data_IF_134410014554
#
_entry.id   IF_134410014554
#
_cell.length_a   1.000
_cell.length_b   1.000
_cell.length_c   1.000
_cell.angle_alpha   90.00
_cell.angle_beta   90.00
_cell.angle_gamma   90.00
#
_symmetry.space_group_name_H-M   'P 1'
#
loop_
_entity.id
_entity.type
_entity.pdbx_description
1 polymer ?
#
# COMPACT_ATOMS: atom_id res chain seq x y z
N UNK A 1 19.23 -7.44 9.46
CA UNK A 1 20.50 -6.68 9.31
C UNK A 1 20.20 -5.80 8.73
N UNK A 2 19.14 -5.14 8.03
CA UNK A 2 19.00 -4.12 7.89
C UNK A 2 18.41 -2.82 9.46
N UNK A 3 17.99 -3.55 10.48
CA UNK A 3 18.19 -2.43 11.37
C UNK A 3 18.83 -2.21 11.99
N UNK A 4 20.14 -3.05 12.08
CA UNK A 4 21.70 -2.51 12.37
C UNK A 4 22.15 -0.68 11.52
N UNK A 5 21.56 -1.13 10.21
CA UNK A 5 21.75 0.10 8.95
C UNK A 5 21.32 1.32 9.76
N UNK A 6 19.70 1.67 10.21
CA UNK A 6 19.74 2.70 10.73
C UNK A 6 19.88 2.88 12.07
N UNK A 7 20.47 2.15 13.48
CA UNK A 7 21.13 2.11 13.94
C UNK A 7 22.66 2.90 13.97
N UNK A 8 23.10 2.56 13.15
CA UNK A 8 24.54 2.81 12.66
C UNK A 8 24.48 4.21 11.66
N UNK A 9 23.53 4.03 11.45
CA UNK A 9 23.53 5.84 10.55
C UNK A 9 23.18 6.82 11.70
N UNK A 10 22.45 6.62 12.49
CA UNK A 10 21.93 7.30 13.71
C UNK A 10 23.10 8.16 14.40
N UNK A 11 24.00 6.91 14.62
CA UNK A 11 25.49 6.71 15.45
C UNK A 11 26.70 7.38 14.65
N UNK A 12 26.30 7.68 13.91
CA UNK A 12 27.48 8.12 12.39
C UNK A 12 27.20 9.50 12.16
N UNK A 13 25.96 9.90 12.54
CA UNK A 13 26.19 11.67 12.20
C UNK A 13 26.21 12.08 13.23
N UNK A 14 26.26 11.94 14.08
CA UNK A 14 26.84 12.65 15.96
C UNK A 14 28.25 12.98 15.59
N UNK A 15 29.22 12.53 14.44
CA UNK A 15 30.46 12.86 14.45
C UNK A 15 31.26 12.83 12.99
N UNK A 16 30.52 12.96 11.99
CA UNK A 16 31.14 13.27 10.71
C UNK A 16 30.82 14.67 10.15
N UNK A 17 32.04 15.25 9.27
CA UNK A 17 32.18 16.25 8.80
C UNK A 17 31.20 16.55 7.74
N UNK A 18 30.60 18.03 7.89
CA UNK A 18 30.35 18.25 6.45
C UNK A 18 30.37 18.02 4.98
N UNK A 19 31.99 17.43 4.89
CA UNK A 19 32.28 17.02 3.68
C UNK A 19 32.35 16.03 3.73
N UNK A 20 31.94 14.70 4.77
CA UNK A 20 31.36 13.29 4.39
C UNK A 20 30.01 13.02 4.24
N UNK A 21 28.93 13.98 4.33
CA UNK A 21 27.56 14.02 4.26
C UNK A 21 27.40 13.99 3.10
N UNK A 22 28.42 14.59 1.79
CA UNK A 22 28.50 14.46 0.62
C UNK A 22 27.70 12.83 -0.08
N UNK A 23 28.75 11.75 0.72
CA UNK A 23 28.28 10.57 0.52
C UNK A 23 27.45 9.81 0.71
N UNK A 24 26.58 10.15 1.80
CA UNK A 24 25.54 9.49 2.16
C UNK A 24 24.10 10.82 1.76
N UNK A 25 24.00 11.49 0.60
CA UNK A 25 23.84 11.99 -0.41
C UNK A 25 23.53 11.36 -1.14
N UNK A 26 22.95 10.03 -1.32
CA UNK A 26 23.14 9.34 -2.77
C UNK A 26 22.02 8.54 -2.35
N UNK A 27 21.16 8.24 -1.19
CA UNK A 27 20.67 7.55 -1.29
C UNK A 27 19.07 8.05 -0.52
N UNK A 28 18.39 9.35 -1.66
CA UNK A 28 16.73 9.87 -0.74
C UNK A 28 15.65 8.93 -1.62
N UNK A 29 15.21 8.06 -1.27
CA UNK A 29 14.41 7.23 -1.91
C UNK A 29 12.93 7.79 -2.39
N UNK A 30 12.62 9.16 -2.06
CA UNK A 30 11.58 9.42 -2.24
C UNK A 30 11.75 11.20 -3.22
N UNK A 31 11.46 11.29 -4.52
CA UNK A 31 11.15 12.89 -4.49
C UNK A 31 9.54 13.07 -4.57
N UNK A 32 9.05 14.20 -3.65
CA UNK A 32 7.99 14.58 -3.45
C UNK A 32 7.91 16.47 -3.99
N UNK A 33 6.59 17.12 -4.31
CA UNK A 33 6.40 18.05 -4.73
C UNK A 33 7.15 18.94 -3.76
N UNK A 34 7.62 20.27 -3.64
CA UNK A 34 7.41 20.99 -2.46
C UNK A 34 6.29 21.53 -1.91
N UNK A 35 6.16 21.32 -0.13
CA UNK A 35 4.78 21.69 0.12
C UNK A 35 3.71 20.71 -0.07
N UNK A 36 4.21 19.26 -0.40
CA UNK A 36 3.02 18.19 -0.42
C UNK A 36 3.04 17.83 0.99
N UNK A 37 1.69 17.44 1.52
CA UNK A 37 1.76 17.42 3.26
C UNK A 37 2.08 16.49 3.59
N UNK A 38 2.34 15.29 2.78
CA UNK A 38 2.39 14.11 3.52
C UNK A 38 4.51 14.64 4.43
N UNK A 39 5.16 15.54 3.85
CA UNK A 39 6.57 15.86 4.04
C UNK A 39 6.66 15.98 5.70
N UNK A 40 6.00 16.63 6.10
CA UNK A 40 6.47 17.00 7.99
C UNK A 40 6.26 15.84 8.42
N UNK A 41 5.39 14.86 8.01
CA UNK A 41 5.16 13.84 9.12
C UNK A 41 6.08 12.62 8.97
N UNK A 42 6.44 12.49 7.07
CA UNK A 42 7.54 11.71 6.83
C UNK A 42 9.17 12.37 7.81
N UNK A 43 9.22 13.18 7.53
CA UNK A 43 10.32 13.69 8.43
C UNK A 43 10.34 13.55 9.86
N UNK A 44 9.23 14.14 10.83
CA UNK A 44 8.86 13.25 12.16
C UNK A 44 8.56 12.26 12.22
N UNK A 45 8.59 11.04 11.13
CA UNK A 45 9.27 9.97 11.42
C UNK A 45 10.45 9.18 11.00
N UNK A 46 11.73 10.35 11.03
CA UNK A 46 12.51 10.22 10.38
C UNK A 46 13.44 9.31 8.73
N UNK A 47 12.16 9.93 8.10
CA UNK A 47 11.88 9.20 6.55
C UNK A 47 12.29 10.32 5.87
N UNK A 48 13.75 10.71 5.19
CA UNK A 48 14.18 11.42 3.93
C UNK A 48 13.85 11.26 2.90
N UNK A 49 13.08 12.67 2.15
CA UNK A 49 12.40 13.11 1.34
C UNK A 49 13.37 14.52 0.30
N UNK A 50 13.61 14.17 -0.59
CA UNK A 50 13.90 15.29 -1.54
C UNK A 50 12.94 16.00 -1.85
N UNK A 51 13.17 17.39 -1.67
CA UNK A 51 11.98 18.10 -2.01
C UNK A 51 12.10 19.12 -3.03
N UNK A 52 11.41 19.54 -4.31
CA UNK A 52 11.72 20.11 -5.60
C UNK A 52 11.66 19.55 -7.16
N UNK A 53 11.26 20.66 -7.65
CA UNK A 53 11.71 20.29 -9.16
C UNK A 53 12.96 19.97 -9.70
N UNK A 54 14.05 20.12 -9.03
CA UNK A 54 15.41 19.89 -9.58
C UNK A 54 15.57 18.00 -9.60
N UNK A 55 15.47 17.74 -10.86
CA UNK A 55 15.92 16.90 -11.05
C UNK A 55 17.39 16.17 -10.39
N UNK A 56 17.96 16.11 -9.22
CA UNK A 56 19.27 15.61 -9.07
C UNK A 56 19.49 14.48 -9.50
N UNK A 57 19.98 14.22 -10.53
CA UNK A 57 20.28 13.27 -11.06
C UNK A 57 21.77 12.52 -10.48
N UNK A 58 21.37 12.23 -8.80
CA UNK A 58 21.70 11.35 -8.15
C UNK A 58 22.95 9.94 -8.38
N UNK A 59 22.52 9.64 -9.35
CA UNK A 59 22.38 8.06 -9.72
C UNK A 59 22.47 7.80 -11.20
N UNK A 60 23.33 7.06 -11.34
CA UNK A 60 23.63 6.02 -12.99
C UNK A 60 22.34 5.30 -13.05
N UNK A 61 21.57 5.11 -11.98
CA UNK A 61 20.28 4.71 -12.42
C UNK A 61 19.15 5.68 -12.37
N UNK A 62 18.52 5.59 -13.38
CA UNK A 62 16.90 6.28 -13.58
C UNK A 62 15.89 5.83 -12.45
N UNK A 63 14.85 7.04 -11.81
CA UNK A 63 14.42 6.50 -11.04
C UNK A 63 13.10 5.38 -11.28
N UNK A 64 12.73 5.19 -10.20
CA UNK A 64 11.50 4.13 -10.66
C UNK A 64 10.36 5.09 -10.46
N UNK A 65 9.40 4.70 -11.33
CA UNK A 65 8.38 5.95 -11.76
C UNK A 65 7.15 4.98 -11.22
N UNK A 66 6.15 5.32 -10.21
CA UNK A 66 4.84 4.23 -9.91
C UNK A 66 3.93 5.85 -9.61
N UNK A 67 2.65 5.36 -10.34
CA UNK A 67 1.75 5.81 -10.36
C UNK A 67 0.78 4.90 -8.91
N UNK A 68 -0.03 5.81 -8.28
CA UNK A 68 -0.74 5.52 -7.17
C UNK A 68 -2.34 6.13 -7.84
N UNK A 69 -2.87 5.12 -7.64
CA UNK A 69 -4.41 5.28 -8.13
C UNK A 69 -5.10 5.43 -6.48
N UNK A 70 -5.08 6.32 -6.08
CA UNK A 70 -5.93 6.26 -4.23
C UNK A 70 -7.63 6.08 -4.15
N UNK A 71 -7.80 5.61 -4.14
CA UNK A 71 -9.69 5.09 -4.06
C UNK A 71 -9.84 5.97 -2.60
N UNK A 72 -8.80 5.34 -1.55
CA UNK A 72 -9.41 6.01 -0.24
C UNK A 72 -10.20 7.48 0.09
N UNK A 73 -11.01 7.45 0.72
CA UNK A 73 -11.43 9.22 1.15
C UNK A 73 -10.51 9.36 2.27
N UNK A 74 -9.67 8.93 2.68
CA UNK A 74 -8.82 9.68 3.71
C UNK A 74 -7.26 10.10 2.49
N UNK A 75 -7.88 10.58 2.01
CA UNK A 75 -6.12 10.63 0.71
C UNK A 75 -4.89 11.27 1.35
N UNK A 76 -5.16 12.11 2.48
CA UNK A 76 -4.15 12.41 3.07
C UNK A 76 -3.05 11.66 3.82
N UNK A 77 -4.23 11.17 4.53
CA UNK A 77 -3.60 9.58 5.44
C UNK A 77 -3.08 8.37 4.65
N UNK A 78 -3.72 8.33 3.21
CA UNK A 78 -2.98 7.06 2.40
C UNK A 78 -1.91 7.67 1.67
N UNK A 79 -1.71 8.51 1.45
CA UNK A 79 -0.53 9.38 0.87
C UNK A 79 0.62 9.22 1.86
N UNK A 80 0.45 9.15 2.57
CA UNK A 80 1.65 9.38 4.29
C UNK A 80 1.58 7.88 4.12
N UNK A 81 1.01 7.08 4.31
CA UNK A 81 1.08 5.43 4.47
C UNK A 81 1.67 4.76 3.20
N UNK A 82 1.21 5.29 1.97
CA UNK A 82 1.99 4.76 1.16
C UNK A 82 3.28 5.25 0.58
N UNK A 83 3.43 6.39 0.73
CA UNK A 83 4.88 7.22 1.29
C UNK A 83 6.08 6.45 1.65
N UNK A 84 5.53 6.57 3.08
CA UNK A 84 6.46 5.42 4.35
C UNK A 84 6.45 4.09 3.84
N UNK A 85 5.99 3.22 3.12
CA UNK A 85 6.05 1.78 2.71
C UNK A 85 6.97 2.28 1.75
N UNK A 86 6.68 3.29 0.44
CA UNK A 86 7.78 3.53 -0.60
C UNK A 86 9.64 3.69 -0.26
N UNK A 87 8.75 4.40 0.88
CA UNK A 87 10.71 5.11 1.58
C UNK A 87 11.56 4.21 2.41
N UNK A 88 11.13 2.80 2.38
CA UNK A 88 11.75 1.46 2.79
C UNK A 88 12.64 0.88 1.93
N UNK A 89 12.64 1.43 -0.02
CA UNK A 89 13.13 0.86 -0.49
C UNK A 89 14.55 1.62 -0.86
N UNK A 90 15.50 0.80 -1.64
CA UNK A 90 16.80 1.45 -1.37
C UNK A 90 16.88 2.41 -2.56
N UNK A 91 15.58 2.39 -4.10
CA UNK A 91 15.60 2.77 -4.86
C UNK A 91 14.98 4.24 -4.85
N UNK A 92 15.94 5.16 -5.65
CA UNK A 92 15.09 6.55 -6.09
C UNK A 92 13.31 6.46 -7.00
N UNK A 93 12.39 6.91 -5.64
CA UNK A 93 11.07 6.58 -6.81
C UNK A 93 10.46 8.19 -6.69
N UNK A 94 9.60 8.11 -7.72
CA UNK A 94 8.62 8.94 -8.40
C UNK A 94 7.79 9.04 -8.70
N UNK A 95 6.57 9.50 -7.56
CA UNK A 95 5.37 9.27 -7.38
C UNK A 95 4.52 10.24 -8.34
N UNK A 96 3.35 9.60 -9.05
CA UNK A 96 2.36 10.24 -9.73
C UNK A 96 0.90 10.05 -8.95
N UNK A 97 0.16 10.75 -8.43
CA UNK A 97 -0.91 10.16 -7.59
C UNK A 97 -2.03 10.62 -8.73
N UNK A 98 -2.75 9.32 -8.93
CA UNK A 98 -4.12 9.66 -9.81
C UNK A 98 -5.18 9.80 -8.87
N UNK A 99 -6.39 10.46 -10.45
CA UNK A 99 -7.97 10.14 -9.37
C UNK A 99 -8.65 10.40 -10.84
N UNK A 100 -9.57 9.75 -10.43
CA UNK A 100 -10.65 9.48 -10.83
C UNK A 100 -11.69 10.72 -11.78
N UNK A 101 -12.05 10.94 -13.43
CA UNK A 101 -13.02 11.45 -13.67
C UNK A 101 -14.55 11.40 -13.30
N UNK A 102 -14.87 9.99 -13.12
CA UNK A 102 -15.87 9.80 -12.94
C UNK A 102 -16.17 9.55 -11.72
N UNK A 103 -15.57 10.21 -10.52
CA UNK A 103 -15.60 10.27 -8.64
C UNK A 103 -14.82 11.34 -8.79
N UNK A 104 -15.73 12.64 -8.03
CA UNK A 104 -15.29 13.39 -7.26
C UNK A 104 -15.22 13.29 -5.67
N UNK A 105 -14.05 12.94 -4.95
CA UNK A 105 -13.87 12.98 -3.99
C UNK A 105 -14.32 14.52 -2.53
N UNK A 106 -15.55 13.67 -1.66
CA UNK A 106 -15.87 14.63 -0.63
C UNK A 106 -14.82 14.74 0.55
N UNK A 107 -13.85 14.26 0.56
CA UNK A 107 -13.14 14.40 2.58
C UNK A 107 -12.07 15.08 2.21
N UNK A 108 -11.75 15.59 1.11
CA UNK A 108 -10.03 16.41 0.75
C UNK A 108 -10.56 17.61 0.18
N UNK A 109 -9.58 18.68 0.12
CA UNK A 109 -10.00 19.86 0.10
C UNK A 109 -9.81 19.66 -1.83
N UNK A 110 -10.30 20.25 -2.68
CA UNK A 110 -9.96 20.60 -4.26
C UNK A 110 -9.15 21.16 -4.48
N UNK A 111 -8.67 22.03 -3.54
CA UNK A 111 -7.61 22.36 -3.87
C UNK A 111 -6.31 21.39 -3.68
N UNK A 112 -5.76 20.78 -2.98
CA UNK A 112 -5.27 19.66 -2.60
C UNK A 112 -5.03 18.53 -4.13
N UNK A 113 -6.55 18.25 -4.32
CA UNK A 113 -6.68 17.41 -5.67
C UNK A 113 -5.86 17.99 -6.40
N UNK A 114 -6.56 19.28 -7.08
CA UNK A 114 -5.86 20.00 -7.69
C UNK A 114 -4.26 20.34 -8.45
N UNK A 115 -3.46 20.34 -6.81
CA UNK A 115 -2.32 20.67 -7.16
C UNK A 115 -1.89 19.33 -7.28
N UNK A 116 -2.04 18.15 -6.86
CA UNK A 116 -0.95 17.12 -6.49
C UNK A 116 -1.69 15.40 -7.64
N UNK A 117 -2.92 15.77 -7.81
CA UNK A 117 -3.29 14.85 -8.46
C UNK A 117 -3.99 14.70 -10.34
N UNK A 118 -3.39 14.18 -10.94
CA UNK A 118 -3.66 13.87 -12.39
C UNK A 118 -4.45 13.03 -12.70
N UNK A 119 -5.49 12.89 -14.14
CA UNK A 119 -6.43 12.06 -14.44
C UNK A 119 -6.00 11.02 -14.74
N UNK A 120 -6.52 9.79 -15.35
CA UNK A 120 -5.77 8.88 -16.22
C UNK A 120 -5.38 9.08 -17.51
N UNK A 121 -6.24 10.08 -18.28
CA UNK A 121 -5.74 10.46 -19.35
C UNK A 121 -4.43 11.68 -19.49
N UNK A 122 -4.14 11.96 -18.56
CA UNK A 122 -3.07 12.73 -18.39
C UNK A 122 -1.94 12.06 -18.38
N UNK A 123 -1.57 10.95 -17.62
CA UNK A 123 -1.44 9.94 -17.21
C UNK A 123 -0.57 8.37 -18.14
N UNK A 124 -1.98 8.41 -18.85
CA UNK A 124 -1.28 7.04 -19.64
C UNK A 124 -0.43 7.05 -20.72
N UNK A 125 -0.60 8.25 -21.50
CA UNK A 125 0.79 8.79 -22.46
C UNK A 125 1.78 8.78 -21.61
N UNK A 126 2.00 8.29 -20.68
CA UNK A 126 3.30 8.60 -19.68
C UNK A 126 4.06 7.24 -19.43
N UNK A 127 5.37 7.22 -19.30
CA UNK A 127 5.49 5.74 -18.88
C UNK A 127 6.06 5.68 -17.53
N UNK A 128 5.35 4.56 -16.91
CA UNK A 128 5.58 4.45 -15.25
C UNK A 128 5.87 2.60 -15.45
N UNK A 129 6.63 2.45 -14.53
CA UNK A 129 7.25 1.02 -14.47
C UNK A 129 6.21 0.01 -13.23
N UNK A 130 5.03 0.59 -12.80
CA UNK A 130 4.38 0.54 -11.50
C UNK A 130 3.16 1.32 -11.80
N UNK A 131 2.21 0.56 -10.66
CA UNK A 131 0.87 0.59 -10.59
C UNK A 131 0.06 0.23 -9.00
N UNK A 132 0.17 1.21 -7.94
CA UNK A 132 -0.80 0.75 -7.00
C UNK A 132 -2.12 1.44 -7.00
N UNK A 133 -3.24 0.79 -6.78
CA UNK A 133 -4.62 0.97 -6.26
C UNK A 133 -5.17 0.86 -5.20
N UNK A 134 -5.17 1.27 -4.19
CA UNK A 134 -5.88 1.52 -2.82
C UNK A 134 -6.87 0.47 -2.90
N UNK A 135 -7.45 0.41 -1.46
CA UNK A 135 -8.80 0.14 -1.13
C UNK A 135 -9.61 1.09 -1.36
N UNK A 136 -10.68 1.01 -1.54
CA UNK A 136 -12.18 1.71 -1.46
C UNK A 136 -13.07 1.76 -0.48
N UNK A 137 -13.98 1.98 0.52
CA UNK A 137 -14.88 1.77 1.34
C UNK A 137 -16.26 1.29 0.89
N UNK A 138 -16.29 0.53 -0.42
CA UNK A 138 -17.74 0.11 -1.09
C UNK A 138 -17.46 -1.69 -0.84
N UNK A 139 -17.32 -2.34 -0.12
CA UNK A 139 -17.54 -3.51 -0.32
C UNK A 139 -18.44 -4.40 -0.21
N UNK A 140 -19.76 -3.43 0.12
CA UNK A 140 -21.25 -3.63 0.45
C UNK A 140 -21.77 -3.73 -1.49
N UNK A 141 -21.21 -2.97 -2.54
CA UNK A 141 -22.35 -3.09 -4.08
C UNK A 141 -21.24 -4.28 -4.34
N UNK A 142 -22.12 -4.42 -5.74
CA UNK A 142 -21.76 -5.45 -6.61
C UNK A 142 -20.22 -4.45 -7.22
N UNK A 143 -19.06 -5.16 -7.99
CA UNK A 143 -18.41 -4.20 -8.55
C UNK A 143 -18.65 -3.22 -9.78
N UNK A 144 -19.92 -3.83 -10.35
CA UNK A 144 -20.79 -3.35 -11.51
C UNK A 144 -21.21 -2.30 -11.19
N UNK A 145 -21.68 -2.35 -9.92
CA UNK A 145 -22.96 -0.89 -9.22
C UNK A 145 -21.80 0.22 -8.57
N UNK A 146 -20.43 0.23 -8.65
CA UNK A 146 -19.65 1.06 -8.26
C UNK A 146 -19.57 2.22 -9.54
N UNK A 147 -19.67 3.18 -8.98
CA UNK A 147 -19.94 4.29 -9.86
C UNK A 147 -18.59 5.17 -10.89
N UNK A 148 -17.84 4.67 -10.32
CA UNK A 148 -16.51 4.74 -11.20
C UNK A 148 -15.61 3.22 -11.75
N UNK A 149 -16.44 2.35 -12.15
CA UNK A 149 -16.45 1.12 -12.33
C UNK A 149 -15.69 1.03 -13.69
N UNK A 150 -16.33 1.64 -14.76
CA UNK A 150 -15.98 1.65 -16.06
C UNK A 150 -14.86 2.19 -16.33
N UNK A 151 -14.48 3.50 -15.63
CA UNK A 151 -13.08 4.12 -15.52
C UNK A 151 -12.04 3.62 -14.91
N UNK A 152 -12.22 2.44 -13.68
CA UNK A 152 -11.30 1.54 -13.13
C UNK A 152 -11.18 0.09 -14.44
N UNK A 153 -12.16 -0.14 -14.61
CA UNK A 153 -11.49 -1.32 -15.88
C UNK A 153 -10.57 -0.78 -16.68
N UNK A 154 -10.77 0.19 -17.43
CA UNK A 154 -9.76 0.84 -18.63
C UNK A 154 -8.53 0.97 -17.90
N UNK A 155 -8.59 1.59 -16.93
CA UNK A 155 -7.05 1.96 -15.65
C UNK A 155 -6.12 0.58 -15.80
N UNK A 156 -7.58 -0.72 -15.21
CA UNK A 156 -6.87 -2.36 -14.97
C UNK A 156 -6.12 -2.70 -16.26
N UNK A 157 -7.00 -2.68 -17.50
CA UNK A 157 -6.81 -3.28 -18.72
C UNK A 157 -5.49 -2.09 -19.10
N UNK A 158 -5.09 -0.98 -19.10
CA UNK A 158 -4.21 -0.15 -19.60
C UNK A 158 -2.69 -0.66 -18.04
N UNK A 159 -2.88 -0.89 -17.20
CA UNK A 159 -1.73 -1.39 -16.50
C UNK A 159 -1.36 -2.77 -16.70
N UNK A 160 -2.17 -4.05 -17.27
CA UNK A 160 -2.07 -5.17 -17.75
C UNK A 160 -1.39 -5.15 -19.23
N UNK A 161 -1.40 -3.82 -19.68
CA UNK A 161 -1.11 -3.84 -20.90
C UNK A 161 0.61 -3.24 -21.21
N UNK A 162 0.62 -2.15 -20.21
CA UNK A 162 1.72 -1.15 -20.34
C UNK A 162 2.33 -1.33 -19.27
N UNK A 163 2.48 -1.72 -18.22
CA UNK A 163 3.16 -1.61 -17.01
C UNK A 163 4.05 -2.88 -16.66
N UNK A 164 4.96 -2.96 -16.04
CA UNK A 164 5.63 -3.87 -15.44
C UNK A 164 5.07 -4.80 -14.24
N UNK A 165 4.42 -4.17 -13.58
CA UNK A 165 3.89 -4.75 -12.14
C UNK A 165 2.65 -3.71 -11.70
N UNK A 166 1.64 -4.08 -10.88
CA UNK A 166 0.42 -3.68 -10.34
C UNK A 166 0.45 -4.10 -9.49
N UNK A 167 0.25 -3.81 -8.01
CA UNK A 167 -0.10 -3.68 -6.76
C UNK A 167 -1.51 -3.42 -6.65
N UNK A 168 -2.22 -4.19 -5.69
CA UNK A 168 -3.80 -4.39 -5.81
C UNK A 168 -3.76 -4.10 -4.30
N UNK A 169 -4.30 -3.50 -3.41
CA UNK A 169 -5.03 -3.14 -1.85
C UNK A 169 -6.30 -3.26 -2.00
N UNK A 170 -6.40 -4.51 -0.70
CA UNK A 170 -7.83 -4.80 -0.10
C UNK A 170 -9.07 -4.82 -1.33
N UNK A 171 -9.72 -3.82 -1.52
CA UNK A 171 -10.97 -4.12 -1.99
C UNK A 171 -10.17 -3.59 -3.59
N UNK A 172 -9.58 -3.55 -3.82
CA UNK A 172 -8.74 -3.10 -5.20
C UNK A 172 -8.35 -4.35 -5.53
N UNK A 173 -7.66 -5.20 -4.87
CA UNK A 173 -7.15 -6.54 -4.85
C UNK A 173 -8.27 -7.57 -5.35
N UNK A 174 -9.46 -7.67 -4.63
CA UNK A 174 -10.86 -8.38 -5.00
C UNK A 174 -11.53 -7.81 -6.36
N UNK A 175 -11.44 -6.62 -6.58
CA UNK A 175 -11.62 -5.94 -7.96
C UNK A 175 -10.78 -6.17 -8.79
N UNK A 176 -8.98 -6.29 -8.79
CA UNK A 176 -8.53 -6.82 -9.97
C UNK A 176 -8.47 -7.91 -10.38
N UNK A 177 -8.83 -8.98 -9.02
CA UNK A 177 -9.56 -10.52 -9.22
C UNK A 177 -10.51 -10.59 -10.36
N UNK A 178 -11.60 -9.78 -9.65
CA UNK A 178 -12.74 -10.10 -10.20
C UNK A 178 -12.90 -9.73 -11.81
N UNK A 179 -12.23 -8.54 -12.21
CA UNK A 179 -12.31 -8.23 -13.56
C UNK A 179 -10.86 -8.86 -14.01
N UNK A 180 -10.21 -9.36 -13.71
CA UNK A 180 -9.17 -10.01 -14.81
C UNK A 180 -9.31 -11.86 -14.99
N UNK A 181 -9.48 -12.02 -13.35
CA UNK A 181 -10.00 -13.60 -13.55
C UNK A 181 -11.45 -14.45 -13.48
N UNK A 182 -12.25 -13.05 -13.14
CA UNK A 182 -13.19 -13.62 -12.94
C UNK A 182 -13.92 -13.63 -11.19
N UNK A 183 -12.90 -14.06 -10.49
CA UNK A 183 -13.35 -14.32 -8.99
C UNK A 183 -13.82 -13.65 -8.36
N UNK A 184 -15.06 -14.25 -7.84
CA UNK A 184 -15.85 -13.13 -7.11
C UNK A 184 -15.75 -12.83 -5.58
N UNK A 185 -16.28 -11.62 -4.74
CA UNK A 185 -16.18 -11.63 -3.33
C UNK A 185 -17.17 -12.42 -2.75
N UNK A 186 -16.79 -13.04 -1.33
CA UNK A 186 -17.87 -13.33 -0.73
C UNK A 186 -18.10 -12.14 0.99
N UNK A 187 -18.91 -11.97 0.91
CA UNK A 187 -19.55 -11.36 2.25
C UNK A 187 -19.32 -12.11 3.55
N UNK A 188 -18.49 -11.50 4.62
CA UNK A 188 -18.19 -11.98 5.84
C UNK A 188 -19.55 -11.38 6.76
N UNK A 189 -19.66 -12.63 7.85
CA UNK A 189 -20.75 -12.49 8.46
C UNK A 189 -20.58 -10.81 9.26
N UNK A 190 -19.25 -10.95 9.86
CA UNK A 190 -18.72 -9.71 10.19
C UNK A 190 -17.59 -9.50 9.65
N UNK A 191 -17.18 -8.06 9.95
CA UNK A 191 -15.86 -7.20 9.90
C UNK A 191 -14.66 -8.00 9.84
N UNK A 192 -13.84 -8.76 9.29
CA UNK A 192 -12.41 -8.69 9.55
C UNK A 192 -11.62 -8.22 9.73
N UNK A 193 -11.53 -7.48 10.91
CA UNK A 193 -10.94 -6.48 11.61
C UNK A 193 -9.67 -6.98 12.62
N UNK A 194 -8.52 -6.33 12.54
CA UNK A 194 -7.53 -6.49 13.54
C UNK A 194 -5.95 -6.81 12.31
N UNK A 195 -5.51 -7.27 13.22
CA UNK A 195 -3.60 -7.82 12.76
C UNK A 195 -3.48 -9.70 12.79
N UNK A 196 -3.48 -10.10 11.82
CA UNK A 196 -3.53 -11.47 11.99
C UNK A 196 -2.51 -12.40 11.13
N UNK A 197 -2.24 -13.40 11.70
CA UNK A 197 -0.60 -13.62 10.84
C UNK A 197 -0.84 -14.88 10.25
N UNK A 198 0.20 -14.30 9.02
CA UNK A 198 0.28 -14.90 7.96
C UNK A 198 1.38 -15.84 7.24
N UNK A 199 0.72 -16.95 6.84
CA UNK A 199 1.72 -18.33 6.10
C UNK A 199 2.24 -18.06 4.97
N UNK A 200 3.69 -18.04 5.15
CA UNK A 200 4.24 -17.48 3.81
C UNK A 200 4.07 -19.35 3.18
N UNK A 201 4.02 -19.38 1.56
CA UNK A 201 3.47 -20.66 0.95
C UNK A 201 4.53 -20.58 -0.01
N UNK A 202 5.20 -19.61 -0.39
CA UNK A 202 6.10 -19.28 -1.22
C UNK A 202 7.09 -19.08 -1.16
N UNK A 203 8.66 -19.53 0.18
CA UNK A 203 9.57 -18.20 0.52
C UNK A 203 10.59 -18.17 -0.40
N UNK A 204 10.58 -18.78 -1.37
CA UNK A 204 11.23 -18.71 -2.33
C UNK A 204 11.08 -17.57 -3.68
N UNK A 205 9.97 -17.29 -3.55
CA UNK A 205 9.68 -16.13 -4.06
C UNK A 205 10.37 -14.90 -3.79
N UNK A 206 11.03 -13.53 -4.77
CA UNK A 206 11.43 -12.59 -4.60
C UNK A 206 10.66 -11.84 -3.59
N UNK A 207 9.42 -11.05 -3.76
CA UNK A 207 8.42 -10.44 -2.79
C UNK A 207 8.84 -11.12 -1.68
N UNK A 208 9.09 -12.36 -1.00
CA UNK A 208 9.11 -13.14 0.46
C UNK A 208 10.68 -12.39 1.22
N UNK A 209 11.82 -11.96 0.05
CA UNK A 209 13.04 -11.46 0.36
C UNK A 209 13.34 -10.81 1.93
N UNK A 210 13.21 -11.52 3.10
CA UNK A 210 13.62 -10.96 4.44
C UNK A 210 12.61 -10.72 5.08
N UNK A 211 11.20 -11.88 4.80
CA UNK A 211 10.36 -12.07 5.85
C UNK A 211 10.50 -13.17 6.39
N UNK A 212 10.13 -13.26 7.40
CA UNK A 212 10.06 -14.59 8.20
C UNK A 212 8.73 -15.76 7.51
N UNK A 213 8.99 -16.53 8.14
CA UNK A 213 7.93 -18.08 7.53
C UNK A 213 6.72 -17.73 8.11
N UNK A 214 5.87 -16.73 8.88
CA UNK A 214 4.97 -16.32 9.47
C UNK A 214 5.29 -14.40 9.44
N UNK A 215 4.26 -13.64 8.92
CA UNK A 215 4.34 -12.40 9.46
C UNK A 215 2.80 -12.10 9.98
N UNK A 216 3.10 -10.60 10.50
CA UNK A 216 1.38 -10.28 10.47
C UNK A 216 0.97 -9.30 9.96
N UNK A 217 0.08 -9.22 9.34
CA UNK A 217 -0.65 -8.27 8.23
C UNK A 217 -2.00 -7.72 8.98
N UNK A 218 -1.93 -5.92 9.18
CA UNK A 218 -3.49 -5.69 9.00
C UNK A 218 -4.61 -5.80 8.43
N UNK A 219 -5.93 -6.39 8.59
CA UNK A 219 -7.27 -6.33 7.72
C UNK A 219 -8.49 -5.39 8.09
N UNK A 220 -9.48 -5.15 7.70
CA UNK A 220 -10.19 -4.08 7.75
C UNK A 220 -11.21 -4.24 6.46
N UNK A 221 -12.00 -5.24 6.67
CA UNK A 221 -12.85 -5.59 5.09
C UNK A 221 -14.04 -6.38 5.40
N UNK A 222 -15.07 -6.46 4.98
CA UNK A 222 -16.34 -6.46 5.16
C UNK A 222 -17.07 -8.06 3.96
N UNK A 223 -15.73 -8.27 2.91
CA UNK A 223 -15.76 -9.34 1.96
C UNK A 223 -14.54 -10.24 2.26
N UNK A 224 -14.40 -11.10 1.35
CA UNK A 224 -13.09 -12.37 1.22
C UNK A 224 -13.53 -12.67 -0.50
N UNK A 225 -12.12 -13.21 -0.55
CA UNK A 225 -11.69 -14.24 -1.57
C UNK A 225 -11.56 -15.79 -1.07
N UNK A 226 -12.00 -16.33 -1.31
CA UNK A 226 -12.13 -17.60 -1.25
C UNK A 226 -11.09 -18.69 -1.62
N UNK A 227 -10.05 -19.96 -0.66
CA UNK A 227 -9.05 -19.89 -1.28
C UNK A 227 -9.32 -20.93 -2.86
N UNK A 228 -10.03 -21.58 -2.45
CA UNK A 228 -10.74 -22.66 -3.72
C UNK A 228 -10.80 -21.81 -5.26
N UNK A 229 -11.50 -20.54 -4.91
CA UNK A 229 -11.65 -19.91 -6.36
C UNK A 229 -9.80 -19.93 -6.75
N UNK A 230 -8.68 -18.86 -5.78
CA UNK A 230 -7.47 -18.85 -6.36
C UNK A 230 -6.98 -20.20 -6.98
N UNK A 231 -7.21 -21.07 -6.67
CA UNK A 231 -6.57 -22.61 -6.68
C UNK A 231 -7.49 -23.23 -8.33
N UNK A 232 -8.50 -22.82 -8.47
CA UNK A 232 -9.01 -23.02 -9.88
C UNK A 232 -8.12 -22.26 -11.26
N UNK A 233 -7.46 -21.11 -11.05
CA UNK A 233 -6.38 -20.82 -11.68
C UNK A 233 -5.39 -20.88 -11.77
N UNK A 234 -4.71 -21.30 -12.70
CA UNK A 234 -3.32 -22.22 -12.96
C UNK A 234 -2.35 -21.04 -12.77
N UNK A 235 -2.98 -19.55 -13.15
CA UNK A 235 -2.15 -18.62 -13.72
C UNK A 235 -1.78 -17.96 -12.24
N UNK A 236 -2.79 -18.18 -11.48
CA UNK A 236 -2.50 -17.23 -10.27
C UNK A 236 -1.75 -17.79 -9.21
N UNK A 237 -0.69 -18.17 -8.01
CA UNK A 237 0.04 -18.58 -7.33
C UNK A 237 -0.63 -17.70 -5.98
N UNK A 238 -0.77 -18.49 -5.04
CA UNK A 238 -1.50 -18.45 -3.93
C UNK A 238 0.14 -18.38 -2.68
N UNK A 239 0.34 -16.99 -2.46
CA UNK A 239 1.44 -16.54 -1.77
C UNK A 239 1.24 -16.68 -0.83
N UNK A 240 0.42 -16.22 0.35
CA UNK A 240 0.39 -15.73 1.78
C UNK A 240 -1.31 -16.40 2.04
N UNK A 241 -1.37 -16.90 3.13
CA UNK A 241 -2.78 -17.25 3.83
C UNK A 241 -2.73 -17.09 5.17
N UNK A 242 -4.29 -16.97 6.09
CA UNK A 242 -4.37 -17.24 7.46
C UNK A 242 -5.28 -18.02 7.44
N UNK A 243 -4.95 -18.73 9.35
CA UNK A 243 -5.93 -19.58 9.43
C UNK A 243 -7.58 -18.64 10.19
N UNK A 244 -7.27 -17.73 10.36
CA UNK A 244 -8.05 -16.98 11.07
C UNK A 244 -8.63 -15.84 9.61
N UNK A 245 -7.57 -15.39 8.42
CA UNK A 245 -8.29 -14.52 7.98
C UNK A 245 -8.47 -14.99 6.83
N UNK A 246 -8.09 -16.08 5.81
CA UNK A 246 -7.87 -17.06 4.62
C UNK A 246 -7.03 -16.00 4.12
N UNK A 247 -7.45 -16.11 2.33
CA UNK A 247 -6.32 -15.91 1.38
C UNK A 247 -5.72 -14.22 1.87
N UNK A 248 -4.53 -14.15 1.28
CA UNK A 248 -4.02 -12.32 2.07
C UNK A 248 -3.27 -12.20 0.87
N UNK A 249 -2.78 -12.80 0.10
CA UNK A 249 -2.23 -12.75 -0.96
C UNK A 249 -1.71 -13.73 -1.77
N UNK A 250 -2.00 -13.25 -3.16
CA UNK A 250 -1.73 -14.22 -4.51
C UNK A 250 -0.97 -12.92 -5.65
N UNK A 251 -0.97 -13.80 -6.47
CA UNK A 251 0.32 -13.03 -7.60
C UNK A 251 -0.40 -13.74 -9.15
N UNK A 252 -0.08 -13.30 -10.14
CA UNK A 252 0.18 -13.64 -11.45
C UNK A 252 0.97 -14.52 -11.58
N UNK A 253 1.26 -15.33 -12.39
CA UNK A 253 2.72 -15.41 -13.22
C UNK A 253 3.47 -14.58 -13.05
N UNK A 254 5.00 -14.42 -12.49
CA UNK A 254 6.02 -13.90 -12.92
C UNK A 254 5.86 -12.24 -12.33
N UNK A 255 5.14 -12.24 -11.47
CA UNK A 255 4.39 -11.19 -10.48
C UNK A 255 4.35 -9.98 -11.23
N UNK A 256 3.85 -10.01 -12.29
CA UNK A 256 2.89 -8.56 -12.90
C UNK A 256 2.23 -7.94 -12.43
N UNK A 257 0.85 -8.63 -11.50
CA UNK A 257 -0.08 -8.11 -10.80
C UNK A 257 0.01 -9.33 -9.29
N UNK A 258 -0.08 -8.13 -8.13
CA UNK A 258 -0.08 -8.70 -7.29
C UNK A 258 -0.84 -7.77 -6.19
N UNK A 259 -1.94 -9.04 -5.83
CA UNK A 259 -3.04 -8.80 -4.99
C UNK A 259 -3.03 -9.14 -3.91
N UNK A 260 -3.59 -7.79 -2.60
CA UNK A 260 -2.94 -7.96 -0.95
C UNK A 260 -4.40 -7.96 -0.35
N UNK A 261 -5.12 -8.60 0.05
CA UNK A 261 -6.54 -8.58 0.81
C UNK A 261 -6.23 -7.71 1.99
N UNK A 262 -5.45 -7.57 2.37
CA UNK A 262 -5.01 -6.51 4.04
C UNK A 262 -4.55 -5.60 3.54
N UNK A 263 -3.84 -4.91 4.46
CA UNK A 263 -3.30 -3.65 4.67
C UNK A 263 -1.62 -3.37 5.32
N UNK A 264 -0.58 -3.34 4.57
CA UNK A 264 0.85 -3.44 4.54
C UNK A 264 1.28 -1.50 4.78
N UNK A 265 0.72 -1.05 4.36
CA UNK A 265 0.33 0.37 4.50
C UNK A 265 0.10 1.18 5.81
N UNK A 266 -0.79 0.08 6.34
CA UNK A 266 -1.37 0.72 7.26
C UNK A 266 -0.43 1.55 8.61
N UNK A 267 -0.71 2.41 9.11
CA UNK A 267 0.16 2.85 10.43
C UNK A 267 -0.13 2.08 11.66
N UNK A 268 0.46 2.24 12.63
CA UNK A 268 0.18 1.39 14.13
C UNK A 268 -1.18 1.96 14.74
N UNK A 269 -1.65 3.19 14.61
CA UNK A 269 -2.67 4.02 14.91
C UNK A 269 -3.88 3.91 14.24
N UNK A 270 -3.95 3.32 13.13
CA UNK A 270 -5.29 3.66 11.60
C UNK A 270 -6.06 2.12 11.79
N UNK A 271 -6.14 1.34 12.57
CA UNK A 271 -6.76 0.20 13.23
C UNK A 271 -7.76 1.06 14.61
N UNK A 272 -7.25 1.90 15.75
CA UNK A 272 -7.66 2.07 16.65
C UNK A 272 -8.29 3.67 15.96
N UNK A 273 -7.99 4.11 15.20
CA UNK A 273 -8.84 5.04 14.42
C UNK A 273 -9.73 4.72 13.79
N UNK A 274 -9.93 3.95 12.97
CA UNK A 274 -11.00 3.12 12.29
C UNK A 274 -12.31 2.33 13.45
N UNK A 275 -11.49 2.02 14.42
CA UNK A 275 -12.20 1.59 15.77
C UNK A 275 -13.09 2.41 16.34
N UNK A 276 -12.51 3.75 16.39
CA UNK A 276 -13.03 4.54 17.29
C UNK A 276 -14.48 5.59 16.63
N UNK A 277 -13.79 5.83 14.99
CA UNK A 277 -14.97 5.81 14.21
C UNK A 277 -16.07 5.39 14.08
N UNK A 278 -15.93 3.79 14.07
CA UNK A 278 -17.36 2.94 13.49
C UNK A 278 -17.76 2.45 14.97
N UNK A 279 -17.04 1.88 15.86
CA UNK A 279 -17.57 1.93 17.36
C UNK A 279 -18.65 2.37 17.99
N UNK A 280 -20.00 1.66 18.01
CA UNK A 280 -21.50 2.21 18.68
C UNK A 280 -22.41 2.65 17.66
N UNK A 281 -21.79 2.92 16.24
CA UNK A 281 -22.69 3.00 14.99
C UNK A 281 -22.40 2.18 14.27
N UNK A 282 -22.28 0.96 14.29
CA UNK A 282 -22.51 -0.13 13.62
C UNK A 282 -22.47 -1.63 14.12
N UNK A 283 -23.19 -2.47 14.33
CA UNK A 283 -23.56 -3.66 15.05
C UNK A 283 -22.56 -4.77 14.56
N UNK A 284 -21.82 -4.66 13.40
CA UNK A 284 -20.86 -5.37 13.02
C UNK A 284 -19.53 -5.30 13.22
N UNK A 285 -18.80 -4.16 13.97
CA UNK A 285 -17.67 -3.89 14.49
C UNK A 285 -17.34 -4.32 15.09
N UNK A 286 -16.14 -5.82 16.17
CA UNK A 286 -16.01 -5.97 17.04
C UNK A 286 -14.58 -5.02 17.68
N UNK A 287 -13.67 -5.34 18.36
CA UNK A 287 -12.35 -4.98 18.76
C UNK A 287 -11.75 -5.53 17.66
N UNK A 288 -10.42 -4.72 17.16
CA UNK A 288 -10.02 -5.58 15.90
C UNK A 288 -8.95 -6.27 17.12
N UNK A 289 -8.72 -7.76 16.48
CA UNK A 289 -7.83 -8.56 17.18
C UNK A 289 -6.70 -8.75 16.84
N UNK A 290 -5.87 -9.25 18.12
CA UNK A 290 -4.20 -9.33 17.91
C UNK A 290 -3.66 -7.41 17.95
N UNK A 291 -4.49 -6.57 18.18
CA UNK A 291 -4.39 -4.90 18.44
C UNK A 291 -4.01 -4.61 19.56
N UNK A 292 -4.94 -4.77 20.57
CA UNK A 292 -4.84 -3.85 21.97
C UNK A 292 -4.03 -5.04 22.48
N UNK A 293 -2.98 -3.93 23.67
CA UNK A 293 -2.44 -4.63 24.53
C UNK A 293 -3.63 -5.21 25.49
N UNK A 294 -3.21 -6.63 25.60
CA UNK A 294 -4.63 -7.43 26.95
C UNK A 294 -5.69 -7.10 26.68
N UNK A 295 -5.91 -6.86 25.23
CA UNK A 295 -7.07 -7.21 24.07
C UNK A 295 -8.00 -5.33 24.56
N UNK A 296 -7.35 -4.59 25.12
CA UNK A 296 -8.23 -3.39 26.36
C UNK A 296 -7.86 -2.10 25.33
N UNK A 297 -8.62 -1.68 24.78
CA UNK A 297 -8.24 0.31 23.96
C UNK A 297 -7.49 0.60 24.79
N UNK A 298 -7.92 0.88 26.40
CA UNK A 298 -7.41 2.32 27.22
C UNK A 298 -5.94 2.26 27.45
N UNK A 299 -5.23 0.63 27.22
CA UNK A 299 -3.86 0.50 27.13
C UNK A 299 -3.08 0.70 25.82
N UNK A 300 -4.06 0.97 24.50
CA UNK A 300 -3.43 1.40 23.43
C UNK A 300 -2.93 0.32 22.72
N UNK A 301 -1.96 0.50 21.34
CA UNK A 301 -2.01 -0.46 20.00
C UNK A 301 -0.71 -1.25 20.97
N UNK A 302 -0.56 -2.31 20.53
CA UNK A 302 0.69 -3.21 20.65
C UNK A 302 1.87 -2.33 19.58
N UNK A 303 2.80 -1.93 20.26
CA UNK A 303 3.84 -1.75 20.03
C UNK A 303 4.81 -2.73 18.87
N UNK A 304 4.84 -2.47 17.49
CA UNK A 304 5.85 -3.70 16.92
C UNK A 304 5.09 -3.84 15.49
N UNK A 305 3.87 -3.34 15.25
CA UNK A 305 3.03 -4.02 14.03
C UNK A 305 3.64 -3.24 13.28
N UNK A 306 4.26 -1.94 12.83
CA UNK A 306 4.57 -1.56 11.92
C UNK A 306 5.53 -2.43 10.81
N UNK A 307 4.71 -2.55 9.45
CA UNK A 307 5.18 -3.63 8.44
C UNK A 307 6.72 -2.91 8.13
N UNK A 308 7.66 -3.50 8.26
CA UNK A 308 8.45 -2.70 8.04
C UNK A 308 8.65 -4.01 6.99
N UNK A 309 8.08 -4.28 6.23
CA UNK A 309 8.70 -5.34 5.00
C UNK A 309 8.60 -4.33 3.49
N UNK A 310 9.53 -4.48 3.40
CA UNK A 310 9.95 -3.28 1.87
C UNK A 310 9.74 -4.22 0.60
N UNK A 311 8.60 -2.59 0.36
CA UNK A 311 7.39 -2.86 -0.93
C UNK A 311 8.17 -2.78 -1.89
N UNK A 312 9.54 -2.54 -1.89
CA UNK A 312 10.54 -2.09 -2.80
C UNK A 312 11.01 -3.50 -3.89
N UNK A 313 10.55 -4.72 -3.44
CA UNK A 313 10.16 -5.99 -3.84
C UNK A 313 9.40 -6.26 -5.21
N UNK A 314 8.53 -5.91 -4.41
CA UNK A 314 6.82 -6.18 -5.59
C UNK A 314 7.28 -4.69 -6.63
N UNK A 315 7.88 -4.24 -6.84
CA UNK A 315 8.00 -3.38 -8.29
C UNK A 315 9.46 -3.54 -8.62
N UNK A 316 10.30 -3.99 -8.17
CA UNK A 316 11.65 -4.01 -8.92
C UNK A 316 11.75 -5.44 -9.23
#
# INVERSE_FOLDING_TARGET
>A
MFYLFSIFAHHAIMGVRDDQLSVFKEVMPLHLPKNFPAIERLKQENILVECGEEKTAHGLVKPIKIAVLNLMPTKLQTETDILRLLSASPLDIEVAWMRLRSHTPTHVPAAHMDAYYHYFDELSSQSFDGLIVTGAPVEHLNFEEVDYWDELTQIFSWARASLKSTLYICWAAQAGLYFHEGINKYALPKKMFGIFPQRVLHPEVPIFRGFDDVFCMPHSRHTEIRKEDILQHPELTLLAESEECGVSMCMTAGGKEIFITGHMEYAPETLDQEYHRDAGKRDDVDLPRHYYRDDNPANGPLKGYAPLYPLSIIIA
#
